data_IF_502697663753
#
_entry.id   IF_502697663753
#
_cell.length_a   1.000
_cell.length_b   1.000
_cell.length_c   1.000
_cell.angle_alpha   90.00
_cell.angle_beta   90.00
_cell.angle_gamma   90.00
#
_symmetry.space_group_name_H-M   'P 1'
#
loop_
_entity.id
_entity.type
_entity.pdbx_description
1 polymer ?
#
# COMPACT_ATOMS: atom_id res chain seq x y z
N UNK A 1 31.24 7.30 -23.24
CA UNK A 1 29.91 7.62 -23.37
C UNK A 1 29.76 8.09 -21.78
N UNK A 2 29.37 8.95 -21.43
CA UNK A 2 29.00 8.92 -19.97
C UNK A 2 28.14 8.60 -19.51
N UNK A 3 28.00 7.72 -18.37
CA UNK A 3 26.99 7.04 -17.78
C UNK A 3 25.95 8.11 -17.67
N UNK A 4 24.73 7.97 -18.25
CA UNK A 4 23.19 9.25 -18.27
C UNK A 4 23.12 9.22 -15.96
N UNK A 5 22.37 10.12 -15.67
CA UNK A 5 22.60 10.78 -14.31
C UNK A 5 21.50 9.51 -13.89
N UNK A 6 20.71 9.09 -14.44
CA UNK A 6 19.39 7.64 -13.85
C UNK A 6 20.36 5.99 -13.82
N UNK A 7 21.45 6.31 -13.96
CA UNK A 7 21.49 4.41 -13.63
C UNK A 7 22.35 4.32 -12.46
N UNK A 8 22.66 5.43 -11.84
CA UNK A 8 22.54 5.36 -9.82
C UNK A 8 21.42 4.90 -9.25
N UNK A 9 19.99 5.21 -9.91
CA UNK A 9 18.86 4.77 -9.18
C UNK A 9 18.29 6.77 -9.49
N UNK A 10 16.97 6.69 -9.52
CA UNK A 10 16.09 7.61 -9.08
C UNK A 10 15.70 7.97 -7.63
N UNK A 11 16.40 9.13 -6.70
CA UNK A 11 15.93 9.08 -5.69
C UNK A 11 14.35 9.56 -6.05
N UNK A 12 13.75 8.83 -4.24
CA UNK A 12 12.30 9.91 -3.72
C UNK A 12 12.32 9.31 -2.62
N UNK A 13 11.49 10.57 -2.04
CA UNK A 13 11.37 10.51 -0.57
C UNK A 13 9.86 10.73 -0.12
N UNK A 14 9.22 10.44 0.58
CA UNK A 14 7.91 10.79 0.55
C UNK A 14 8.22 12.06 1.18
N UNK A 15 6.65 13.35 0.83
CA UNK A 15 6.85 14.26 1.47
C UNK A 15 5.67 14.55 2.53
N UNK A 16 5.99 15.13 3.07
CA UNK A 16 4.80 15.63 4.66
C UNK A 16 3.64 15.91 3.82
N UNK A 17 2.29 15.34 4.41
CA UNK A 17 0.56 15.32 3.86
C UNK A 17 1.11 15.50 2.50
N UNK A 18 2.07 14.47 1.89
CA UNK A 18 1.04 14.09 0.34
C UNK A 18 0.29 13.50 -0.12
N UNK A 19 0.06 12.17 0.65
CA UNK A 19 -1.25 10.89 0.39
C UNK A 19 -0.98 10.61 -0.96
N UNK A 20 -0.11 11.01 -2.11
CA UNK A 20 -0.56 10.70 -3.26
C UNK A 20 -0.84 9.13 -4.24
N UNK A 21 0.03 8.47 -2.92
CA UNK A 21 -0.06 6.81 -3.23
C UNK A 21 -0.97 6.28 -2.58
N UNK A 22 -2.26 7.15 -1.99
CA UNK A 22 -3.20 6.05 -0.72
C UNK A 22 -4.32 6.98 -1.08
N UNK A 23 -4.58 8.09 -1.68
CA UNK A 23 -5.66 9.18 -1.77
C UNK A 23 -6.13 9.23 -2.75
N UNK A 24 -6.14 8.15 -3.75
CA UNK A 24 -7.29 7.73 -5.07
C UNK A 24 -8.33 7.14 -4.44
N UNK A 25 -9.48 7.98 -4.70
CA UNK A 25 -10.84 6.88 -4.64
C UNK A 25 -10.67 5.98 -5.57
N UNK A 26 -11.27 4.69 -4.95
CA UNK A 26 -11.45 3.46 -6.01
C UNK A 26 -10.00 3.12 -6.18
N UNK A 27 -8.77 3.20 -5.31
CA UNK A 27 -8.08 2.66 -5.64
C UNK A 27 -8.15 0.88 -5.54
N UNK A 28 -6.96 0.49 -6.38
CA UNK A 28 -7.15 -0.96 -6.09
C UNK A 28 -5.60 -1.52 -5.31
N UNK A 29 -5.46 -1.90 -4.16
CA UNK A 29 -4.17 -2.53 -3.40
C UNK A 29 -4.33 -3.88 -3.52
N UNK A 30 -3.36 -4.69 -4.40
CA UNK A 30 -3.47 -6.17 -4.30
C UNK A 30 -2.45 -6.85 -3.46
N UNK A 31 -2.45 -7.62 -3.18
CA UNK A 31 -1.53 -8.14 -2.03
C UNK A 31 -1.53 -9.73 -2.28
N UNK A 32 -0.17 -9.81 -2.39
CA UNK A 32 0.33 -10.85 -2.25
C UNK A 32 0.67 -11.81 -1.04
N UNK A 33 0.79 -13.14 -1.12
CA UNK A 33 0.69 -13.92 0.10
C UNK A 33 1.65 -12.92 1.09
N UNK A 34 2.73 -13.05 0.40
CA UNK A 34 3.72 -12.44 1.20
C UNK A 34 3.57 -11.03 2.28
N UNK A 35 3.04 -10.28 1.64
CA UNK A 35 2.01 -8.62 2.18
C UNK A 35 1.56 -9.10 3.02
N UNK A 36 0.26 -10.28 2.84
CA UNK A 36 -0.68 -10.40 3.79
C UNK A 36 0.07 -11.09 5.04
N UNK A 37 0.76 -11.93 4.91
CA UNK A 37 1.50 -12.53 6.50
C UNK A 37 2.53 -11.16 7.06
N UNK A 38 3.20 -10.22 6.21
CA UNK A 38 4.22 -9.31 7.10
C UNK A 38 3.05 -8.13 7.75
N UNK A 39 1.65 -8.05 6.99
CA UNK A 39 0.82 -7.09 7.60
C UNK A 39 0.27 -7.69 8.75
N UNK A 40 0.00 -9.13 8.72
CA UNK A 40 -1.06 -9.33 9.67
C UNK A 40 0.05 -9.57 11.18
N UNK A 41 1.13 -10.30 10.81
CA UNK A 41 2.54 -10.10 11.94
C UNK A 41 2.38 -9.01 12.42
N UNK A 42 2.56 -7.86 11.78
CA UNK A 42 2.70 -6.56 11.77
C UNK A 42 1.31 -5.96 13.10
N UNK A 43 0.02 -6.12 12.89
CA UNK A 43 -0.90 -6.35 14.01
C UNK A 43 -0.66 -7.17 15.07
N UNK A 44 -0.08 -8.33 14.83
CA UNK A 44 -0.02 -9.18 15.54
C UNK A 44 -1.26 -10.51 15.59
N UNK A 45 -1.70 -10.70 14.23
CA UNK A 45 -2.59 -11.25 14.12
C UNK A 45 -2.62 -12.78 13.17
N UNK A 46 -3.38 -13.65 13.52
CA UNK A 46 -3.63 -14.63 11.98
C UNK A 46 -3.49 -13.92 11.17
N UNK A 47 -3.24 -14.23 9.70
CA UNK A 47 -3.27 -14.08 8.56
C UNK A 47 -4.88 -14.01 8.12
N UNK A 48 -5.73 -15.58 8.48
CA UNK A 48 -7.15 -15.38 8.20
C UNK A 48 -8.32 -14.37 8.99
N UNK A 49 -7.87 -14.10 9.72
CA UNK A 49 -8.39 -12.79 10.98
C UNK A 49 -7.70 -11.31 10.36
N UNK A 50 -6.60 -11.52 9.92
CA UNK A 50 -6.27 -10.20 9.13
C UNK A 50 -7.17 -9.86 7.89
N UNK A 51 -7.27 -10.38 7.08
CA UNK A 51 -7.97 -10.79 5.88
C UNK A 51 -9.03 -10.09 5.85
N UNK A 52 -10.16 -11.38 6.66
CA UNK A 52 -11.17 -10.65 7.06
C UNK A 52 -11.48 -9.29 7.27
N UNK A 53 -10.12 -8.77 8.66
CA UNK A 53 -10.66 -7.43 9.02
C UNK A 53 -10.85 -6.38 8.28
N UNK A 54 -9.39 -6.11 7.43
CA UNK A 54 -8.37 -5.47 6.58
C UNK A 54 -8.87 -5.50 5.26
N UNK A 55 -9.45 -6.63 5.00
CA UNK A 55 -9.41 -7.17 3.18
C UNK A 55 -10.61 -7.41 2.68
N UNK A 56 -10.64 -7.11 1.20
CA UNK A 56 -12.14 -7.61 0.12
C UNK A 56 -11.39 -8.43 -0.63
N UNK A 57 -12.25 -9.11 -1.53
CA UNK A 57 -11.92 -10.06 -2.43
C UNK A 57 -12.60 -9.64 -3.77
N UNK A 58 -11.90 -9.39 -4.75
CA UNK A 58 -12.30 -8.93 -5.97
C UNK A 58 -13.13 -10.73 -6.59
N UNK A 59 -13.35 -9.72 -7.53
CA UNK A 59 -14.57 -10.98 -8.79
C UNK A 59 -13.74 -12.39 -8.95
N UNK A 60 -12.18 -11.94 -9.37
CA UNK A 60 -11.73 -13.17 -9.66
C UNK A 60 -10.87 -13.91 -8.65
N UNK A 61 -11.42 -13.43 -7.14
CA UNK A 61 -10.77 -13.94 -6.14
C UNK A 61 -9.22 -13.63 -5.29
N UNK A 62 -9.17 -12.36 -5.82
CA UNK A 62 -7.53 -11.75 -5.07
C UNK A 62 -8.09 -10.64 -4.43
N UNK A 63 -6.98 -10.89 -3.28
CA UNK A 63 -7.24 -9.98 -2.00
C UNK A 63 -6.77 -9.13 -2.06
N UNK A 64 -7.34 -7.99 -1.84
CA UNK A 64 -7.58 -6.14 -2.35
C UNK A 64 -7.44 -5.63 -0.58
N UNK A 65 -6.76 -4.53 0.00
CA UNK A 65 -7.16 -3.78 0.54
C UNK A 65 -8.49 -3.17 1.06
N UNK A 66 -9.39 -3.24 1.85
CA UNK A 66 -10.62 -2.45 1.88
C UNK A 66 -10.39 -1.03 1.75
N UNK A 67 -10.80 -0.13 1.12
CA UNK A 67 -11.39 1.09 1.05
C UNK A 67 -11.93 1.60 2.29
N UNK A 68 -12.04 2.99 2.74
CA UNK A 68 -12.90 3.74 3.67
C UNK A 68 -14.06 3.80 3.04
N UNK A 69 -15.38 3.70 4.14
CA UNK A 69 -16.80 4.08 3.74
C UNK A 69 -16.97 5.07 3.31
N UNK A 70 -15.82 6.53 3.93
CA UNK A 70 -16.76 8.23 3.84
C UNK A 70 -16.06 8.44 2.81
N UNK A 71 -14.91 7.66 1.75
CA UNK A 71 -14.25 9.00 0.95
C UNK A 71 -13.96 8.08 0.10
N UNK A 72 -14.08 6.41 0.09
CA UNK A 72 -13.13 5.08 -0.68
C UNK A 72 -11.57 5.29 -1.08
N UNK A 73 -10.95 6.04 -0.06
CA UNK A 73 -9.05 6.18 -0.08
C UNK A 73 -9.01 4.89 0.51
N UNK A 74 -7.71 4.98 0.82
CA UNK A 74 -6.93 3.53 1.76
C UNK A 74 -7.55 3.65 3.16
N UNK A 75 -7.28 2.46 3.64
CA UNK A 75 -7.84 2.30 4.91
C UNK A 75 -6.73 2.80 6.12
N UNK A 76 -5.61 2.33 5.73
CA UNK A 76 -4.49 3.04 6.11
C UNK A 76 -4.09 4.26 6.23
N UNK A 77 -4.89 5.25 5.41
CA UNK A 77 -4.22 6.61 5.53
C UNK A 77 -5.16 7.48 6.39
N UNK A 78 -4.21 8.07 7.15
CA UNK A 78 -4.15 9.04 8.80
C UNK A 78 -5.11 10.47 7.83
N UNK A 79 -5.22 10.91 9.09
CA UNK A 79 -5.78 12.20 9.11
C UNK A 79 -4.18 13.51 8.33
N UNK A 80 -2.89 13.06 8.79
CA UNK A 80 -2.01 13.94 8.10
C UNK A 80 -1.30 13.35 6.76
N UNK A 81 -2.38 12.17 6.12
CA UNK A 81 -2.10 12.07 5.28
C UNK A 81 -0.73 11.18 4.80
N UNK A 82 -0.43 10.71 6.00
CA UNK A 82 0.25 9.24 6.20
C UNK A 82 -0.32 7.89 5.96
N UNK A 83 0.89 6.85 5.53
CA UNK A 83 0.46 5.39 6.46
C UNK A 83 0.93 5.42 7.22
N UNK A 84 -0.43 4.73 7.89
CA UNK A 84 -0.26 4.00 9.61
C UNK A 84 0.50 2.46 9.60
N UNK A 85 0.51 1.85 8.43
CA UNK A 85 1.43 0.98 8.17
C UNK A 85 2.44 0.96 7.28
N UNK A 86 3.31 2.07 7.38
CA UNK A 86 4.11 2.80 6.20
C UNK A 86 5.38 1.13 6.11
N UNK A 87 5.73 0.73 7.09
CA UNK A 87 6.93 0.30 7.15
C UNK A 87 6.66 -1.24 6.65
N UNK A 88 5.49 -2.07 6.76
CA UNK A 88 5.38 -3.21 6.27
C UNK A 88 3.89 -2.95 5.00
N UNK A 89 3.98 -1.66 4.33
CA UNK A 89 3.40 -1.50 2.99
C UNK A 89 3.35 -2.63 2.36
N UNK A 90 2.35 -2.78 1.21
CA UNK A 90 2.43 -4.07 0.33
C UNK A 90 3.76 -3.69 -1.00
N UNK A 91 3.78 -4.13 -1.84
CA UNK A 91 5.00 -4.34 -2.19
C UNK A 91 4.22 -3.04 -3.52
N UNK A 92 3.20 -3.14 -3.75
CA UNK A 92 2.76 -2.23 -4.84
C UNK A 92 2.34 -0.88 -4.43
N UNK A 93 2.43 -0.75 -3.30
CA UNK A 93 2.72 0.90 -2.52
C UNK A 93 3.93 1.41 -2.56
N UNK A 94 4.84 0.10 -1.82
CA UNK A 94 6.75 0.40 -1.95
C UNK A 94 6.93 0.48 -2.72
N UNK A 95 6.39 0.35 -4.29
CA UNK A 95 7.07 0.73 -5.70
C UNK A 95 6.50 2.08 -5.91
N UNK A 96 5.69 2.93 -5.60
CA UNK A 96 5.12 4.03 -6.01
C UNK A 96 6.31 5.05 -5.72
N UNK A 97 6.54 5.87 -6.82
CA UNK A 97 5.86 6.34 -7.81
C UNK A 97 6.14 5.24 -9.15
N UNK A 98 6.98 4.28 -9.34
CA UNK A 98 7.70 3.78 -10.42
C UNK A 98 6.99 2.42 -10.29
N UNK A 99 5.80 2.13 -10.55
CA UNK A 99 5.42 1.00 -11.21
C UNK A 99 5.47 0.11 -12.15
N UNK A 100 6.46 -0.21 -12.90
CA UNK A 100 7.12 -0.88 -13.46
C UNK A 100 6.89 -2.27 -13.82
#
# INVERSE_FOLDING_TARGET
MNEGWWMKGVPFTCQPNCGRCCDEPGGIVYLSTRDAERIAAHHSMEVEAWLERDCRQTLDGRYVLKSRASDDVCIFLDGEKRCSIYEVRPQQCAAFPWWS
#
